data_IF_532312293820
#
_entry.id   IF_532312293820
#
_cell.length_a   1.000
_cell.length_b   1.000
_cell.length_c   1.000
_cell.angle_alpha   90.00
_cell.angle_beta   90.00
_cell.angle_gamma   90.00
#
_symmetry.space_group_name_H-M   'P 1'
#
loop_
_entity.id
_entity.type
_entity.pdbx_description
1 polymer ?
#
# COMPACT_ATOMS: atom_id res chain seq x y z
N UNK A 1 12.38 20.30 -21.46
CA UNK A 1 11.20 21.19 -21.98
C UNK A 1 10.04 20.34 -20.94
N UNK A 2 9.82 20.85 -19.99
CA UNK A 2 9.00 20.69 -19.09
C UNK A 2 7.52 20.31 -19.73
N UNK A 3 6.98 19.58 -19.92
CA UNK A 3 5.58 18.97 -20.42
C UNK A 3 4.30 19.13 -18.92
N UNK A 4 3.98 20.48 -18.86
CA UNK A 4 3.05 20.82 -17.72
C UNK A 4 1.74 20.17 -19.24
N UNK A 5 1.26 18.80 -19.28
CA UNK A 5 0.03 18.77 -19.29
C UNK A 5 -1.06 19.89 -18.65
N UNK A 6 -1.86 20.24 -19.09
CA UNK A 6 -2.58 21.51 -18.51
C UNK A 6 -3.93 20.69 -17.69
N UNK A 7 -3.48 19.59 -17.76
CA UNK A 7 -4.59 18.54 -16.84
C UNK A 7 -4.60 18.24 -15.75
N UNK A 8 -5.61 18.82 -14.89
CA UNK A 8 -5.68 19.04 -13.04
C UNK A 8 -6.56 17.56 -12.86
N UNK A 9 -5.46 16.66 -12.38
CA UNK A 9 -6.10 15.38 -11.84
C UNK A 9 -7.13 15.29 -10.71
N UNK A 10 -7.88 14.41 -10.48
CA UNK A 10 -9.14 14.89 -9.23
C UNK A 10 -8.24 14.32 -7.95
N UNK A 11 -7.60 13.23 -7.74
CA UNK A 11 -6.23 13.10 -7.03
C UNK A 11 -5.22 12.15 -7.64
N UNK A 12 -4.10 12.50 -6.92
CA UNK A 12 -2.75 12.22 -7.21
C UNK A 12 -2.51 11.36 -6.19
N UNK A 13 -1.87 10.18 -6.30
CA UNK A 13 -1.45 9.21 -5.27
C UNK A 13 0.38 9.01 -5.35
N UNK A 14 0.90 9.56 -4.30
CA UNK A 14 2.44 9.27 -4.00
C UNK A 14 2.29 7.67 -3.42
N UNK A 15 3.08 6.55 -4.39
CA UNK A 15 3.27 5.22 -4.07
C UNK A 15 1.94 4.31 -4.57
N UNK A 16 2.41 2.93 -4.57
CA UNK A 16 1.34 1.94 -5.19
C UNK A 16 1.45 0.77 -4.41
N UNK A 17 1.69 1.04 -3.86
CA UNK A 17 1.70 -0.20 -2.40
C UNK A 17 0.18 -0.55 -1.84
N UNK A 18 0.02 -1.22 -1.09
CA UNK A 18 -1.69 -1.46 -0.42
C UNK A 18 -2.25 -0.48 -0.41
N UNK A 19 -1.41 0.56 0.13
CA UNK A 19 -2.40 1.56 0.85
C UNK A 19 -2.80 2.87 -0.44
N UNK A 20 -1.78 3.00 -1.07
CA UNK A 20 -1.78 3.53 -2.63
C UNK A 20 -2.83 2.84 -3.62
N UNK A 21 -2.76 1.37 -3.98
CA UNK A 21 -3.41 0.62 -4.46
C UNK A 21 -5.00 0.52 -4.68
N UNK A 22 -5.35 0.62 -3.09
CA UNK A 22 -6.38 0.54 -2.66
C UNK A 22 -7.13 1.92 -2.86
N UNK A 23 -7.06 3.08 -2.37
CA UNK A 23 -6.97 4.54 -2.82
C UNK A 23 -7.47 4.35 -4.09
N UNK A 24 -6.72 4.00 -5.01
CA UNK A 24 -6.61 4.68 -6.02
C UNK A 24 -7.80 3.42 -6.79
N UNK A 25 -8.06 2.24 -6.21
CA UNK A 25 -9.14 1.35 -6.72
C UNK A 25 -10.35 1.71 -6.45
N UNK A 26 -10.48 2.58 -5.36
CA UNK A 26 -11.76 3.02 -4.77
C UNK A 26 -11.84 4.30 -5.67
N UNK A 27 -11.26 4.88 -5.46
CA UNK A 27 -11.24 6.52 -6.10
C UNK A 27 -11.76 6.49 -7.97
N UNK A 28 -10.67 5.55 -8.45
CA UNK A 28 -10.81 5.11 -9.87
C UNK A 28 -12.37 4.43 -9.97
N UNK A 29 -12.59 3.22 -9.30
CA UNK A 29 -14.42 2.86 -9.58
C UNK A 29 -15.44 3.94 -9.39
N UNK A 30 -14.79 4.91 -8.33
CA UNK A 30 -16.06 6.64 -8.41
C UNK A 30 -16.41 7.53 -8.86
N UNK A 31 -15.58 7.10 -10.33
CA UNK A 31 -15.52 7.68 -11.31
C UNK A 31 -14.30 8.98 -11.31
N UNK A 32 -13.36 8.83 -10.24
CA UNK A 32 -12.75 10.05 -10.15
C UNK A 32 -11.03 9.99 -11.34
N UNK A 33 -10.87 10.85 -11.77
CA UNK A 33 -9.49 11.01 -12.37
C UNK A 33 -8.84 10.90 -11.42
N UNK A 34 -7.66 9.48 -11.59
CA UNK A 34 -6.71 9.17 -10.63
C UNK A 34 -5.33 8.78 -11.15
N UNK A 35 -4.52 9.55 -10.87
CA UNK A 35 -2.69 8.93 -11.09
C UNK A 35 -1.89 8.77 -10.02
N UNK A 36 -1.52 7.90 -10.74
CA UNK A 36 -1.01 7.13 -9.23
C UNK A 36 0.87 7.02 -9.86
N UNK A 37 1.65 7.53 -9.05
CA UNK A 37 3.12 7.49 -9.09
C UNK A 37 3.71 6.79 -8.14
N UNK A 38 4.38 6.00 -8.93
CA UNK A 38 5.37 5.16 -8.22
C UNK A 38 6.84 4.94 -8.83
N UNK A 39 7.83 5.06 -7.05
CA UNK A 39 9.17 5.57 -7.67
C UNK A 39 9.99 4.29 -8.50
N UNK A 40 9.37 3.16 -7.48
CA UNK A 40 9.88 1.57 -8.11
C UNK A 40 9.65 1.83 -9.29
N UNK A 41 10.37 1.00 -10.55
CA UNK A 41 9.72 0.26 -11.97
C UNK A 41 9.47 -1.08 -11.72
N UNK A 42 9.30 -1.92 -10.81
CA UNK A 42 9.59 -2.97 -10.59
C UNK A 42 8.56 -3.48 -9.17
N UNK A 43 8.06 -4.46 -9.32
CA UNK A 43 7.21 -4.83 -7.92
C UNK A 43 8.72 -4.60 -6.99
N UNK A 44 7.81 -4.23 -6.21
CA UNK A 44 8.92 -4.29 -4.79
C UNK A 44 8.59 -5.02 -3.73
N UNK A 45 9.40 -6.12 -3.21
CA UNK A 45 9.48 -7.05 -1.80
C UNK A 45 9.43 -5.88 -0.99
N UNK A 46 8.21 -6.00 -0.14
CA UNK A 46 8.04 -5.24 0.94
C UNK A 46 8.10 -6.27 2.35
N UNK A 47 8.91 -6.05 3.59
CA UNK A 47 8.96 -6.95 4.49
C UNK A 47 7.75 -7.03 5.14
N UNK A 48 6.99 -8.25 5.44
CA UNK A 48 5.65 -7.76 6.16
C UNK A 48 5.57 -9.03 6.30
N UNK A 49 4.60 -10.10 7.35
CA UNK A 49 4.24 -11.04 7.64
C UNK A 49 3.14 -11.39 6.87
N UNK A 50 2.38 -10.66 6.27
CA UNK A 50 0.92 -10.79 5.36
C UNK A 50 -0.34 -11.40 6.10
N UNK A 51 -0.68 -10.86 7.15
CA UNK A 51 -1.36 -11.19 8.25
C UNK A 51 -2.68 -10.20 7.62
N UNK A 52 -3.66 -10.47 7.80
CA UNK A 52 -4.98 -9.51 7.76
C UNK A 52 -5.73 -10.38 8.07
N UNK A 53 -6.98 -9.56 8.54
CA UNK A 53 -7.98 -10.28 8.92
C UNK A 53 -8.68 -10.19 7.30
N UNK A 54 -9.63 -11.61 7.52
CA UNK A 54 -10.50 -11.66 5.98
C UNK A 54 -11.74 -10.55 5.89
N UNK A 55 -12.18 -9.95 7.13
CA UNK A 55 -13.36 -8.88 7.24
C UNK A 55 -12.81 -8.14 6.46
N UNK A 56 -11.35 -7.61 6.10
CA UNK A 56 -11.07 -6.39 5.05
C UNK A 56 -11.96 -6.63 3.54
N UNK A 57 -12.24 -7.96 3.32
CA UNK A 57 -12.80 -8.41 2.04
C UNK A 57 -13.99 -7.44 1.81
N UNK A 58 -14.64 -6.74 2.58
CA UNK A 58 -16.20 -6.25 2.52
C UNK A 58 -16.05 -4.98 2.10
N UNK A 59 -14.94 -4.43 2.36
CA UNK A 59 -14.23 -3.45 2.12
C UNK A 59 -14.25 -2.98 0.46
N UNK A 60 -13.85 -3.94 -0.40
CA UNK A 60 -13.52 -4.20 -1.72
C UNK A 60 -14.75 -5.06 -2.29
N UNK A 61 -14.97 -3.96 -3.68
CA UNK A 61 -16.00 -4.61 -4.33
C UNK A 61 -15.63 -5.66 -5.83
N UNK A 62 -14.50 -5.90 -5.21
CA UNK A 62 -13.61 -7.02 -6.00
C UNK A 62 -12.93 -8.38 -5.03
N UNK A 63 -12.83 -9.60 -5.61
CA UNK A 63 -12.26 -10.28 -4.59
C UNK A 63 -10.60 -10.31 -4.46
N UNK A 64 -10.52 -10.28 -3.08
CA UNK A 64 -8.58 -10.09 -2.93
C UNK A 64 -8.13 -11.68 -2.44
N UNK A 65 -8.70 -12.98 -2.97
CA UNK A 65 -8.53 -14.00 -2.52
C UNK A 65 -7.59 -14.24 -3.94
N UNK A 66 -7.07 -13.94 -4.91
CA UNK A 66 -6.15 -14.43 -5.33
C UNK A 66 -4.47 -13.70 -5.05
N UNK A 67 -4.63 -12.98 -3.83
CA UNK A 67 -3.55 -12.50 -3.06
C UNK A 67 -3.34 -13.52 -1.76
N UNK A 68 -4.22 -14.32 -1.17
CA UNK A 68 -4.21 -15.42 -0.40
C UNK A 68 -3.38 -16.44 -0.47
N UNK A 69 -2.45 -16.22 0.20
CA UNK A 69 -1.52 -17.56 0.45
C UNK A 69 -2.07 -18.72 0.80
N UNK A 70 -2.53 -18.04 2.38
CA UNK A 70 -2.84 -19.53 3.56
C UNK A 70 -3.85 -18.51 4.47
N UNK A 71 -5.19 -19.81 4.72
CA UNK A 71 -6.11 -19.05 5.94
C UNK A 71 -5.55 -19.71 6.96
N UNK A 72 -5.52 -19.10 7.98
CA UNK A 72 -5.25 -19.41 9.24
C UNK A 72 -6.64 -19.58 9.66
N UNK A 73 -7.03 -20.19 10.82
CA UNK A 73 -7.69 -20.83 11.89
C UNK A 73 -7.80 -21.04 12.97
N UNK A 74 -6.06 -21.57 13.20
CA UNK A 74 -5.83 -21.78 14.75
C UNK A 74 -4.41 -20.50 15.02
N UNK A 75 -3.89 -20.27 15.64
CA UNK A 75 -3.10 -19.60 16.65
C UNK A 75 -2.42 -19.94 17.69
N UNK A 76 -1.56 -20.27 17.65
CA UNK A 76 -0.20 -20.71 19.25
C UNK A 76 0.33 -20.03 19.74
N UNK A 77 -0.08 -19.17 20.37
CA UNK A 77 0.81 -18.30 21.00
C UNK A 77 1.78 -18.77 22.67
N UNK A 78 2.88 -18.66 22.45
CA UNK A 78 3.88 -18.92 23.87
C UNK A 78 4.75 -17.26 24.28
N UNK A 79 4.77 -17.59 25.70
CA UNK A 79 5.78 -16.48 26.35
C UNK A 79 7.04 -16.90 26.73
N UNK A 80 8.29 -16.46 25.83
CA UNK A 80 9.48 -17.36 25.94
C UNK A 80 9.30 -18.55 26.00
N UNK A 81 8.80 -19.45 24.78
CA UNK A 81 8.47 -21.02 24.76
C UNK A 81 7.96 -21.19 25.47
N UNK A 82 7.43 -20.56 26.74
CA UNK A 82 6.42 -21.31 27.92
C UNK A 82 4.97 -21.12 28.12
N UNK A 83 4.06 -21.45 28.75
CA UNK A 83 3.09 -20.78 28.91
C UNK A 83 1.94 -20.81 27.17
N UNK A 84 2.18 -21.83 26.34
CA UNK A 84 1.18 -21.67 25.26
C UNK A 84 -0.21 -21.60 25.49
N UNK A 85 -0.45 -20.62 25.00
CA UNK A 85 -2.27 -20.55 24.44
C UNK A 85 -2.78 -20.41 23.01
N UNK A 86 -3.63 -21.24 23.18
CA UNK A 86 -4.21 -22.30 21.89
C UNK A 86 -5.52 -21.01 21.67
N UNK A 87 -5.31 -20.10 20.48
CA UNK A 87 -6.68 -19.62 19.97
C UNK A 87 -7.03 -20.14 18.72
N UNK A 88 -8.67 -20.75 18.25
CA UNK A 88 -9.20 -21.18 17.78
C UNK A 88 -10.02 -20.13 16.89
N UNK A 89 -9.81 -19.87 15.83
CA UNK A 89 -10.49 -18.43 15.64
C UNK A 89 -11.85 -19.19 14.67
N UNK A 90 -12.90 -17.99 14.90
CA UNK A 90 -14.06 -18.48 14.65
C UNK A 90 -14.37 -18.19 12.74
N UNK A 91 -15.35 -19.15 12.40
CA UNK A 91 -15.41 -18.82 11.03
C UNK A 91 -14.98 -19.64 9.78
N UNK A 92 -15.08 -19.60 8.77
CA UNK A 92 -14.47 -20.69 7.43
C UNK A 92 -13.07 -20.06 7.25
N UNK A 93 -12.63 -18.90 7.01
CA UNK A 93 -11.76 -17.82 6.71
C UNK A 93 -11.14 -16.78 7.36
N UNK A 94 -11.31 -16.89 8.69
CA UNK A 94 -10.99 -15.68 9.53
C UNK A 94 -10.22 -14.96 9.42
N UNK A 95 -8.46 -15.29 8.92
CA UNK A 95 -7.36 -14.54 9.21
C UNK A 95 -6.41 -15.49 7.71
N UNK A 96 -6.19 -14.45 7.33
CA UNK A 96 -5.49 -14.43 6.33
C UNK A 96 -3.86 -14.20 5.81
N UNK A 97 -2.80 -14.71 5.06
CA UNK A 97 -1.69 -14.88 5.13
C UNK A 97 -1.53 -14.25 3.35
N UNK A 98 -1.23 -13.27 3.04
CA UNK A 98 -0.96 -12.53 1.87
C UNK A 98 0.09 -12.48 1.19
N UNK A 99 0.41 -12.66 0.07
CA UNK A 99 1.40 -11.90 -0.35
C UNK A 99 1.84 -10.36 -0.61
N UNK A 100 2.15 -9.87 -0.08
CA UNK A 100 2.40 -8.42 -0.36
C UNK A 100 2.66 -7.80 -2.33
N UNK A 101 3.47 -8.45 -2.54
CA UNK A 101 3.36 -8.31 -3.90
C UNK A 101 2.26 -8.84 -4.81
N UNK A 102 1.75 -9.84 -4.52
CA UNK A 102 0.26 -10.21 -5.11
C UNK A 102 -0.95 -9.44 -4.90
N UNK A 103 -0.62 -8.60 -3.22
CA UNK A 103 -1.64 -7.84 -3.39
C UNK A 103 -2.05 -6.64 -3.26
N UNK A 104 -0.56 -6.19 -3.84
CA UNK A 104 -0.30 -4.46 -4.20
C UNK A 104 -0.74 -4.42 -5.58
N UNK A 105 -0.24 -6.09 -5.86
CA UNK A 105 -0.32 -5.65 -7.82
C UNK A 105 -2.02 -5.67 -8.09
N UNK A 106 -2.85 -6.67 -7.58
CA UNK A 106 -3.96 -7.20 -7.50
C UNK A 106 -5.24 -5.44 -7.15
N UNK A 107 -4.77 -5.06 -6.44
CA UNK A 107 -5.05 -3.72 -5.78
C UNK A 107 -4.56 -2.54 -6.96
N UNK A 108 -3.65 -2.68 -7.45
CA UNK A 108 -3.37 -2.02 -8.66
C UNK A 108 -3.33 -1.97 -9.87
N UNK A 109 -3.90 -3.31 -10.52
CA UNK A 109 -4.50 -3.94 -11.81
C UNK A 109 -6.03 -3.48 -11.57
N UNK A 110 -6.78 -3.72 -10.62
CA UNK A 110 -7.96 -3.22 -10.20
C UNK A 110 -8.28 -1.62 -10.39
N UNK A 111 -7.26 -1.07 -9.53
CA UNK A 111 -7.22 0.59 -9.77
C UNK A 111 -6.90 1.22 -11.29
N UNK A 112 -6.16 0.41 -12.22
CA UNK A 112 -6.23 0.37 -13.82
C UNK A 112 -7.42 -0.17 -14.01
N UNK A 113 -8.15 -1.43 -14.20
CA UNK A 113 -9.14 -1.69 -14.69
C UNK A 113 -10.24 -0.58 -14.24
N UNK A 114 -10.52 0.18 -13.29
CA UNK A 114 -11.55 0.90 -13.01
C UNK A 114 -11.27 2.64 -13.99
N UNK A 115 -9.99 2.70 -14.49
CA UNK A 115 -9.41 3.87 -15.20
C UNK A 115 -8.29 4.61 -14.74
N UNK A 116 -7.66 3.84 -13.63
CA UNK A 116 -6.67 4.91 -13.18
C UNK A 116 -5.47 4.73 -14.00
N UNK A 117 -4.67 6.11 -13.83
CA UNK A 117 -3.55 5.80 -14.57
C UNK A 117 -2.20 6.05 -13.60
N UNK A 118 -1.41 4.70 -14.04
CA UNK A 118 -0.48 4.77 -13.19
C UNK A 118 1.03 4.51 -13.92
N UNK A 119 2.00 5.83 -13.61
CA UNK A 119 3.22 5.72 -13.84
C UNK A 119 4.62 5.36 -13.05
N UNK A 120 5.40 4.63 -13.56
CA UNK A 120 6.53 3.39 -12.23
C UNK A 120 7.26 4.34 -13.33
N UNK A 121 8.91 4.02 -12.04
CA UNK A 121 9.52 5.41 -11.80
C UNK A 121 9.70 5.87 -11.90
N UNK A 122 8.82 6.66 -11.30
CA UNK A 122 8.85 8.22 -10.73
C UNK A 122 9.50 8.32 -9.14
N UNK A 123 9.96 9.42 -9.49
CA UNK A 123 10.51 9.63 -8.08
C UNK A 123 9.61 11.18 -7.21
N UNK A 124 8.76 11.21 -6.71
CA UNK A 124 8.51 12.33 -6.01
C UNK A 124 9.51 13.25 -5.51
N UNK A 125 9.89 14.40 -5.77
CA UNK A 125 10.71 15.01 -4.99
C UNK A 125 10.14 16.29 -4.01
N UNK A 126 9.25 16.79 -4.69
CA UNK A 126 8.32 18.38 -4.11
C UNK A 126 6.86 18.05 -4.41
N UNK A 127 6.08 18.65 -3.22
CA UNK A 127 4.85 18.94 -3.27
C UNK A 127 4.75 20.18 -3.06
N UNK A 128 3.87 21.24 -3.51
CA UNK A 128 3.17 22.60 -2.70
C UNK A 128 2.14 22.43 -3.35
N UNK A 129 1.37 23.39 -2.55
CA UNK A 129 0.27 23.79 -2.89
C UNK A 129 0.40 25.32 -3.76
N UNK A 130 -0.14 25.24 -4.99
CA UNK A 130 -0.50 26.44 -5.63
C UNK A 130 -1.92 26.87 -6.02
N UNK A 131 -2.30 27.79 -5.06
CA UNK A 131 -3.30 28.50 -5.21
C UNK A 131 -4.78 27.12 -4.75
N UNK A 132 -5.03 27.15 -5.79
CA UNK A 132 -6.32 26.10 -5.23
C UNK A 132 -6.28 24.33 -5.84
N UNK A 133 -4.72 23.67 -6.13
CA UNK A 133 -4.38 22.80 -6.87
C UNK A 133 -2.91 22.53 -6.02
N UNK A 134 -2.83 21.36 -6.02
CA UNK A 134 -1.55 21.10 -5.42
C UNK A 134 -0.84 20.18 -6.87
N UNK A 135 0.55 20.90 -6.94
CA UNK A 135 1.83 20.67 -7.70
C UNK A 135 3.14 19.65 -7.01
N UNK A 136 3.07 18.76 -7.52
CA UNK A 136 3.51 17.31 -7.84
C UNK A 136 5.19 17.50 -8.79
N UNK A 137 5.88 17.39 -8.20
CA UNK A 137 7.38 17.51 -8.95
C UNK A 137 8.12 16.31 -8.70
N UNK A 138 8.29 15.45 -10.10
CA UNK A 138 9.62 14.33 -9.59
C UNK A 138 10.61 14.43 -10.09
N UNK A 139 11.83 13.86 -9.56
CA UNK A 139 13.02 13.72 -9.47
C UNK A 139 13.59 14.15 -10.89
N UNK A 140 13.06 13.39 -12.14
CA UNK A 140 12.88 14.03 -13.70
C UNK A 140 13.00 15.73 -14.59
N UNK A 141 12.29 16.39 -13.32
CA UNK A 141 11.37 17.65 -13.96
C UNK A 141 10.20 17.68 -14.09
N UNK A 142 9.45 16.48 -14.67
CA UNK A 142 7.82 16.36 -15.02
C UNK A 142 6.96 16.64 -13.57
N UNK A 143 5.93 17.72 -13.91
CA UNK A 143 4.90 17.65 -12.88
C UNK A 143 3.77 17.39 -13.34
N UNK A 144 2.86 17.59 -12.32
CA UNK A 144 1.81 17.40 -12.40
C UNK A 144 0.69 18.05 -11.73
N UNK A 145 -0.63 18.58 -11.50
CA UNK A 145 -1.54 19.09 -10.67
C UNK A 145 -3.09 18.39 -10.46
N UNK A 146 -3.36 18.53 -9.07
CA UNK A 146 -4.10 17.77 -8.94
C UNK A 146 -5.22 18.80 -7.19
N UNK A 147 -6.52 17.99 -7.44
CA UNK A 147 -6.94 19.22 -6.52
C UNK A 147 -7.01 18.38 -5.21
N UNK A 148 -6.45 17.09 -4.89
CA UNK A 148 -5.89 16.33 -3.80
C UNK A 148 -4.93 15.44 -4.06
N UNK A 149 -4.05 15.39 -2.81
CA UNK A 149 -2.82 14.83 -2.84
C UNK A 149 -2.92 13.69 -1.64
N UNK A 150 -2.92 11.92 -2.09
CA UNK A 150 -2.87 10.98 -1.50
C UNK A 150 -1.54 10.49 -1.14
N UNK A 151 -0.74 10.62 0.15
CA UNK A 151 0.62 10.06 0.42
C UNK A 151 0.68 8.68 0.81
N UNK A 152 1.39 8.26 0.34
CA UNK A 152 0.80 6.43 0.50
C UNK A 152 2.74 5.60 0.18
N UNK A 153 3.57 6.64 -0.03
CA UNK A 153 4.83 5.72 -0.32
C UNK A 153 5.36 4.84 0.69
N UNK A 154 5.19 4.81 2.07
CA UNK A 154 4.98 4.11 3.19
C UNK A 154 6.01 4.42 3.83
N UNK A 155 6.54 3.88 5.36
CA UNK A 155 7.06 4.12 6.46
C UNK A 155 7.89 4.94 6.83
N UNK A 156 9.08 4.99 5.47
CA UNK A 156 10.12 6.32 5.36
C UNK A 156 9.81 7.54 4.32
N UNK A 157 8.53 7.69 4.25
CA UNK A 157 7.82 9.02 4.01
C UNK A 157 8.91 10.06 4.25
N UNK A 158 9.01 11.24 3.99
CA UNK A 158 9.46 12.51 4.36
C UNK A 158 8.59 13.66 4.24
N UNK A 159 6.91 13.38 3.86
CA UNK A 159 6.00 14.20 3.20
C UNK A 159 5.41 14.38 4.87
N UNK A 160 4.78 13.40 5.66
CA UNK A 160 4.19 13.79 6.69
C UNK A 160 4.53 15.47 7.53
N UNK A 161 6.31 14.61 7.79
CA UNK A 161 7.36 15.82 8.45
C UNK A 161 7.08 16.87 7.64
N UNK A 162 7.44 17.42 6.34
CA UNK A 162 7.50 18.43 5.51
C UNK A 162 6.00 19.08 5.41
N UNK A 163 4.95 18.56 5.46
CA UNK A 163 3.85 19.07 5.14
C UNK A 163 3.21 19.44 6.43
N UNK A 164 3.88 19.12 7.56
CA UNK A 164 3.12 19.27 9.00
C UNK A 164 2.01 18.64 9.42
N UNK A 165 2.04 17.16 8.50
CA UNK A 165 1.02 15.71 8.86
C UNK A 165 1.79 14.86 10.07
N UNK A 166 2.20 15.17 11.03
CA UNK A 166 2.16 14.09 11.87
C UNK A 166 3.18 14.24 13.22
N UNK A 167 3.61 13.30 13.57
CA UNK A 167 4.72 13.88 14.46
C UNK A 167 6.02 14.00 14.12
N UNK A 168 6.90 15.12 14.66
CA UNK A 168 8.49 15.34 14.04
C UNK A 168 9.16 14.38 14.44
N UNK A 169 9.13 13.38 15.02
CA UNK A 169 9.46 12.17 15.75
C UNK A 169 8.64 11.05 16.29
N UNK A 170 8.02 10.16 14.94
CA UNK A 170 7.91 8.99 15.22
C UNK A 170 8.64 7.78 15.63
N UNK A 171 7.82 7.37 16.51
CA UNK A 171 8.59 5.70 17.43
C UNK A 171 8.35 4.95 16.29
N UNK A 172 9.30 4.20 15.55
CA UNK A 172 9.81 4.04 14.37
C UNK A 172 10.24 2.35 15.17
N UNK A 173 9.88 1.34 14.77
CA UNK A 173 10.47 -0.34 14.38
C UNK A 173 11.25 -1.05 13.37
N UNK A 174 12.23 -1.30 13.55
CA UNK A 174 12.64 -1.85 12.00
C UNK A 174 11.98 -3.68 12.09
N UNK A 175 11.17 -4.04 11.00
CA UNK A 175 11.46 -5.69 10.81
C UNK A 175 12.63 -5.89 9.76
N UNK A 176 13.02 -7.29 9.91
CA UNK A 176 13.48 -7.86 8.63
C UNK A 176 12.74 -9.56 8.51
N UNK A 177 12.48 -9.83 7.48
CA UNK A 177 11.62 -11.01 6.74
C UNK A 177 12.68 -11.82 6.02
N UNK A 178 12.82 -13.21 6.87
CA UNK A 178 13.71 -13.96 5.75
C UNK A 178 12.68 -15.32 5.28
N UNK A 179 12.02 -15.38 3.59
CA UNK A 179 11.56 -16.81 3.65
C UNK A 179 12.80 -18.35 3.51
N UNK A 180 12.18 -18.83 4.15
CA UNK A 180 12.87 -20.46 3.72
C UNK A 180 11.66 -21.56 3.40
N UNK A 181 12.45 -21.71 2.32
CA UNK A 181 11.36 -22.64 1.44
C UNK A 181 11.78 -23.73 2.30
N UNK A 182 10.60 -24.51 2.55
CA UNK A 182 10.22 -26.01 3.40
C UNK A 182 8.64 -26.29 3.81
N UNK A 183 8.97 -27.62 3.74
CA UNK A 183 7.52 -28.10 4.61
C UNK A 183 7.65 -27.58 6.14
N UNK A 184 6.63 -26.37 6.76
CA UNK A 184 7.13 -26.31 8.21
C UNK A 184 6.30 -24.84 8.31
N UNK A 185 6.39 -25.08 10.11
CA UNK A 185 5.24 -23.90 10.65
C UNK A 185 6.19 -22.82 10.07
N UNK A 186 5.24 -22.01 10.32
CA UNK A 186 5.80 -20.41 9.88
C UNK A 186 5.63 -19.79 11.48
N UNK A 187 6.99 -19.61 12.50
CA UNK A 187 7.14 -19.32 13.51
C UNK A 187 7.37 -17.85 12.87
N UNK A 188 6.48 -16.91 13.49
CA UNK A 188 6.73 -15.14 13.82
C UNK A 188 7.30 -14.59 15.30
N UNK A 189 8.23 -14.14 15.23
CA UNK A 189 9.15 -14.18 16.45
C UNK A 189 9.13 -12.90 16.49
N UNK A 190 8.26 -11.93 17.53
CA UNK A 190 8.76 -10.78 17.83
C UNK A 190 9.18 -10.21 18.79
#
# INVERSE_FOLDING_TARGET
MSVSSGWIHDTLIVGSGAAGGAAAAHLAAAGHNVLVLERDAKPRIKPCGGGMAASVQQWFPFSLEPAVEQVIRRVDFSWCLEDPVVANLPGDAPFWIVRREKLDQLLVDQAIGAGAERLTGVEVVDICRSRDVWEVTASDGRRWQAKAVVIADGSNSPWPQRLGLGAKHPQLATTMSVRLEGQGLSLIHI
#
